data_IF_996535102086
#
_entry.id   IF_996535102086
#
_cell.length_a   1.000
_cell.length_b   1.000
_cell.length_c   1.000
_cell.angle_alpha   90.00
_cell.angle_beta   90.00
_cell.angle_gamma   90.00
#
_symmetry.space_group_name_H-M   'P 1'
#
loop_
_entity.id
_entity.type
_entity.pdbx_description
1 polymer ?
#
# COMPACT_ATOMS: atom_id res chain seq x y z
N UNK A 1 18.56 -19.05 -10.18
CA UNK A 1 17.95 -18.37 -10.11
C UNK A 1 16.81 -18.31 -8.51
N UNK A 2 17.18 -17.18 -8.03
CA UNK A 2 16.64 -17.51 -6.74
C UNK A 2 16.83 -16.14 -5.64
N UNK A 3 16.19 -14.32 -6.39
CA UNK A 3 16.68 -13.81 -5.88
C UNK A 3 15.07 -12.45 -5.32
N UNK A 4 13.98 -13.61 -5.29
CA UNK A 4 13.05 -12.69 -5.46
C UNK A 4 12.26 -13.01 -4.08
N UNK A 5 12.42 -13.78 -2.83
CA UNK A 5 12.08 -14.01 -1.67
C UNK A 5 12.59 -12.92 -0.47
N UNK A 6 13.48 -12.84 -0.52
CA UNK A 6 13.49 -11.98 0.84
C UNK A 6 13.12 -10.32 0.65
N UNK A 7 13.31 -9.69 -0.57
CA UNK A 7 12.94 -8.05 -0.69
C UNK A 7 11.28 -8.09 -0.25
N UNK A 8 10.45 -9.22 -1.03
CA UNK A 8 9.31 -9.06 -1.18
C UNK A 8 8.25 -9.12 0.50
N UNK A 9 9.23 -9.91 1.62
CA UNK A 9 8.55 -10.22 2.30
C UNK A 9 8.63 -8.74 3.12
N UNK A 10 10.22 -7.80 3.06
CA UNK A 10 10.49 -7.12 3.62
C UNK A 10 9.29 -5.88 3.69
N UNK A 11 9.09 -5.76 2.22
CA UNK A 11 7.99 -5.05 1.34
C UNK A 11 6.48 -5.27 2.07
N UNK A 12 6.36 -6.57 2.48
CA UNK A 12 4.76 -7.35 3.41
C UNK A 12 5.02 -6.87 4.35
N UNK A 13 6.33 -6.90 5.15
CA UNK A 13 6.23 -6.61 6.52
C UNK A 13 5.94 -5.01 6.60
N UNK A 14 6.80 -4.41 5.76
CA UNK A 14 6.54 -2.63 6.37
C UNK A 14 5.36 -2.03 6.24
N UNK A 15 4.85 -2.78 5.06
CA UNK A 15 3.21 -2.29 4.80
C UNK A 15 2.14 -2.65 5.42
N UNK A 16 2.22 -3.98 6.34
CA UNK A 16 1.42 -4.58 7.76
C UNK A 16 1.88 -3.58 8.81
N UNK A 17 2.93 -2.73 8.98
CA UNK A 17 3.00 -2.49 10.41
C UNK A 17 2.64 -0.81 9.74
N UNK A 18 2.40 -0.45 8.29
CA UNK A 18 2.21 0.98 7.81
C UNK A 18 0.95 1.01 8.30
N UNK A 19 0.18 -0.05 7.81
CA UNK A 19 -1.64 0.04 8.13
C UNK A 19 -1.88 -0.38 9.74
N UNK A 20 -0.99 -1.13 10.67
CA UNK A 20 -1.12 -1.38 11.69
C UNK A 20 -0.89 0.04 12.78
N UNK A 21 -0.08 0.74 12.01
CA UNK A 21 0.25 1.95 12.54
C UNK A 21 -0.91 3.03 12.18
N UNK A 22 -1.56 3.13 11.17
CA UNK A 22 -2.38 3.92 10.73
C UNK A 22 -3.83 3.79 11.52
N UNK A 23 -4.44 2.33 11.80
CA UNK A 23 -5.33 1.83 12.38
C UNK A 23 -5.57 1.56 13.82
N UNK A 24 -4.56 0.43 14.26
CA UNK A 24 -4.70 0.20 15.78
C UNK A 24 -3.86 1.79 16.92
N UNK A 25 -2.80 1.90 16.18
CA UNK A 25 -1.66 2.32 16.88
C UNK A 25 -2.04 4.53 17.10
N UNK A 26 -2.64 4.74 15.98
CA UNK A 26 -3.07 5.97 15.97
C UNK A 26 -4.49 6.27 16.71
N UNK A 27 -4.89 5.09 17.35
CA UNK A 27 -6.02 5.39 18.48
C UNK A 27 -5.50 6.15 19.50
N UNK A 28 -3.90 5.18 19.84
CA UNK A 28 -3.03 5.33 21.34
C UNK A 28 -2.31 6.79 21.42
N UNK A 29 -2.54 7.74 20.22
CA UNK A 29 -1.12 8.82 19.76
C UNK A 29 -1.80 9.64 21.13
N UNK A 30 -1.19 10.09 21.59
CA UNK A 30 -1.01 11.43 22.76
C UNK A 30 -1.90 12.30 22.24
N UNK A 31 -2.46 13.13 22.78
CA UNK A 31 -3.42 14.31 22.39
C UNK A 31 -2.48 15.92 22.17
N UNK A 32 -0.87 15.38 22.19
CA UNK A 32 -0.17 16.65 21.88
C UNK A 32 0.52 16.41 20.35
N UNK A 33 0.04 14.85 19.81
CA UNK A 33 1.17 14.38 18.74
C UNK A 33 -0.63 13.80 17.88
N UNK A 34 -1.29 13.69 17.58
CA UNK A 34 -2.45 13.28 16.84
C UNK A 34 -2.67 12.53 16.19
N UNK A 35 -1.78 12.62 15.27
CA UNK A 35 -1.28 12.10 13.68
C UNK A 35 -0.41 11.01 13.75
N UNK A 36 0.81 11.29 14.95
CA UNK A 36 1.79 10.33 14.93
C UNK A 36 2.57 9.41 14.29
N UNK A 37 1.49 8.24 14.22
CA UNK A 37 1.24 7.15 13.78
C UNK A 37 1.16 7.10 12.45
N UNK A 38 0.19 8.06 11.86
CA UNK A 38 0.06 8.08 10.76
C UNK A 38 0.67 8.61 9.77
N UNK A 39 1.57 9.56 10.48
CA UNK A 39 2.62 9.99 9.38
C UNK A 39 3.79 9.12 9.45
N UNK A 40 4.24 8.27 10.74
CA UNK A 40 4.99 7.21 10.50
C UNK A 40 4.28 5.91 9.72
N UNK A 41 3.52 5.97 9.71
CA UNK A 41 2.86 5.03 8.01
C UNK A 41 3.20 5.31 7.10
N UNK A 42 2.70 6.78 7.02
CA UNK A 42 3.30 7.33 5.65
C UNK A 42 4.81 7.22 4.86
N UNK A 43 5.74 7.21 5.94
CA UNK A 43 6.96 7.26 5.81
C UNK A 43 7.21 5.73 5.07
N UNK A 44 6.75 4.25 5.62
CA UNK A 44 6.48 3.14 5.62
C UNK A 44 6.08 3.17 3.88
N UNK A 45 4.69 3.69 3.78
CA UNK A 45 4.20 3.55 2.38
C UNK A 45 4.61 4.02 1.46
N UNK A 46 5.61 5.16 1.82
CA UNK A 46 6.66 6.02 0.88
C UNK A 46 7.15 4.82 0.64
N UNK A 47 8.69 4.37 1.33
CA UNK A 47 9.33 3.23 1.36
C UNK A 47 8.83 2.07 0.47
N UNK A 48 7.60 1.60 0.74
CA UNK A 48 7.26 0.55 -0.16
C UNK A 48 7.15 0.76 -0.94
N UNK A 49 6.82 1.97 -1.86
CA UNK A 49 6.71 2.32 -3.09
C UNK A 49 8.08 2.77 -4.00
N UNK A 50 9.02 3.16 -3.39
CA UNK A 50 10.31 2.90 -3.54
C UNK A 50 10.60 1.75 -4.27
N UNK A 51 10.24 0.59 -3.30
CA UNK A 51 11.31 -0.43 -3.28
C UNK A 51 10.24 -1.16 -4.54
N UNK A 52 8.90 -0.86 -4.44
CA UNK A 52 8.08 -1.27 -5.90
C UNK A 52 8.24 -0.77 -7.32
N UNK A 53 9.06 0.38 -6.89
CA UNK A 53 9.44 1.30 -8.33
C UNK A 53 10.57 0.98 -9.03
N UNK A 54 11.55 0.18 -8.08
CA UNK A 54 12.59 -0.72 -8.50
C UNK A 54 12.33 -2.06 -8.91
N UNK A 55 11.30 -2.68 -8.58
CA UNK A 55 10.93 -3.86 -9.05
C UNK A 55 10.73 -3.55 -10.87
N UNK A 56 11.04 -4.47 -12.09
CA UNK A 56 10.95 -4.30 -12.94
C UNK A 56 9.66 -4.31 -13.53
N UNK A 57 8.77 -3.95 -14.77
CA UNK A 57 8.17 -4.46 -14.87
C UNK A 57 8.01 -5.10 -16.34
N UNK A 58 7.35 -6.90 -15.67
CA UNK A 58 7.55 -8.10 -16.64
C UNK A 58 5.89 -8.15 -16.78
N UNK A 59 5.66 -9.58 -16.79
CA UNK A 59 4.58 -10.41 -16.49
C UNK A 59 3.67 -10.20 -15.93
N UNK A 60 3.90 -9.79 -14.57
CA UNK A 60 3.36 -9.25 -13.22
C UNK A 60 3.07 -7.79 -13.00
N UNK A 61 3.19 -6.85 -14.77
CA UNK A 61 2.50 -5.62 -14.47
C UNK A 61 1.30 -5.18 -14.29
N UNK A 62 0.22 -5.76 -14.60
CA UNK A 62 -0.86 -5.59 -14.10
C UNK A 62 -0.99 -5.63 -12.52
N UNK A 63 -0.57 -6.93 -11.61
CA UNK A 63 -0.29 -7.12 -10.58
C UNK A 63 0.59 -5.76 -9.62
N UNK A 64 1.50 -5.55 -9.95
CA UNK A 64 2.33 -4.56 -9.56
C UNK A 64 1.66 -2.58 -9.55
N UNK A 65 1.10 -2.79 -10.71
CA UNK A 65 -0.09 -1.69 -11.30
C UNK A 65 -1.32 -1.50 -9.88
N UNK A 66 -1.85 -2.63 -9.51
CA UNK A 66 -2.67 -2.83 -8.32
C UNK A 66 -2.07 -2.80 -6.95
N UNK A 67 -1.34 -3.20 -6.94
CA UNK A 67 -0.25 -3.34 -5.34
C UNK A 67 0.18 -1.57 -5.24
N UNK A 68 0.66 -1.03 -6.53
CA UNK A 68 0.89 0.60 -6.40
C UNK A 68 -0.54 1.06 -6.19
N UNK A 69 -1.55 1.17 -6.93
CA UNK A 69 -3.10 1.86 -6.76
C UNK A 69 -3.29 1.78 -5.25
N UNK A 70 -3.24 0.26 -4.39
CA UNK A 70 -3.13 0.14 -2.85
C UNK A 70 -2.72 0.59 -2.17
N UNK A 71 -1.34 1.24 -2.13
CA UNK A 71 -0.23 2.28 -1.63
C UNK A 71 -0.75 3.56 -1.79
N UNK A 72 -1.20 3.93 -3.40
CA UNK A 72 -1.88 5.17 -3.41
C UNK A 72 -3.04 5.43 -2.30
N UNK A 73 -4.34 4.43 -2.42
CA UNK A 73 -5.24 4.61 -1.59
C UNK A 73 -4.91 4.77 0.28
N UNK A 74 -4.26 3.78 0.52
CA UNK A 74 -3.51 4.32 2.19
C UNK A 74 -3.26 5.38 2.09
N UNK A 75 -1.94 5.86 1.63
CA UNK A 75 -1.30 7.33 1.72
C UNK A 75 -3.13 8.48 1.40
N UNK A 76 -3.53 8.27 0.56
CA UNK A 76 -4.67 9.13 0.23
C UNK A 76 -5.47 9.23 1.46
N UNK A 77 -6.07 8.27 2.31
CA UNK A 77 -7.07 7.96 3.30
C UNK A 77 -6.04 8.65 4.50
N UNK A 78 -5.08 8.06 4.22
CA UNK A 78 -4.00 8.89 5.43
C UNK A 78 -4.29 10.57 5.56
N UNK A 79 -4.03 10.86 4.21
CA UNK A 79 -3.63 12.60 4.47
C UNK A 79 -5.16 12.74 4.21
N UNK A 80 -6.31 12.33 3.87
CA UNK A 80 -7.68 13.08 4.57
C UNK A 80 -7.90 12.69 5.66
N UNK A 81 -7.57 11.80 6.68
CA UNK A 81 -7.73 11.46 7.78
C UNK A 81 -7.12 12.64 8.84
N UNK A 82 -6.03 13.24 8.56
CA UNK A 82 -5.32 14.26 9.03
C UNK A 82 -5.55 15.61 8.51
N UNK A 83 -6.70 15.48 7.88
CA UNK A 83 -7.39 16.89 6.90
C UNK A 83 -6.54 17.49 5.89
N UNK A 84 -5.63 16.93 5.32
CA UNK A 84 -4.90 17.24 4.21
C UNK A 84 -5.65 16.55 3.06
N UNK A 85 -6.69 17.64 2.71
CA UNK A 85 -7.57 16.79 1.89
C UNK A 85 -7.16 17.08 0.39
N UNK A 86 -6.78 18.15 -0.02
CA UNK A 86 -5.94 18.17 -1.62
C UNK A 86 -5.06 17.29 -1.49
N UNK A 87 -3.86 16.75 -0.60
CA UNK A 87 -3.19 15.75 -1.03
C UNK A 87 -3.60 14.60 -0.68
N UNK A 88 -4.49 13.98 -0.24
CA UNK A 88 -5.80 13.11 0.14
C UNK A 88 -6.78 12.51 -1.63
N UNK A 89 -6.68 13.38 -1.67
CA UNK A 89 -7.79 13.53 -3.40
C UNK A 89 -6.64 13.18 -4.66
N UNK A 90 -5.77 14.19 -4.51
CA UNK A 90 -4.50 13.79 -5.52
C UNK A 90 -3.98 12.22 -5.23
N UNK A 91 -3.65 12.19 -4.54
CA UNK A 91 -3.34 10.26 -4.21
C UNK A 91 -4.78 9.39 -4.65
N UNK A 92 -5.80 9.63 -3.74
CA UNK A 92 -6.99 8.75 -4.65
C UNK A 92 -7.24 8.73 -5.86
N UNK A 93 -6.90 10.10 -6.75
CA UNK A 93 -7.10 9.96 -8.30
C UNK A 93 -6.25 9.48 -8.53
N UNK A 94 -4.83 9.12 -8.61
CA UNK A 94 -3.54 8.52 -9.20
C UNK A 94 -4.15 6.66 -8.43
N UNK A 95 -4.78 6.41 -7.81
CA UNK A 95 -4.97 4.84 -7.30
C UNK A 95 -6.22 4.74 -8.56
N UNK A 96 -7.23 5.32 -8.82
CA UNK A 96 -8.25 5.69 -9.57
C UNK A 96 -8.02 5.26 -10.85
N UNK A 97 -6.89 6.11 -11.77
CA UNK A 97 -6.22 6.12 -12.59
C UNK A 97 -5.36 4.68 -13.12
N UNK A 98 -5.01 4.29 -11.79
CA UNK A 98 -3.61 3.08 -11.93
C UNK A 98 -5.11 1.68 -12.09
N UNK A 99 -5.93 2.05 -11.52
CA UNK A 99 -7.26 0.59 -11.31
C UNK A 99 -8.11 0.65 -13.09
N UNK A 100 -8.64 2.04 -13.64
CA UNK A 100 -8.86 2.08 -14.74
C UNK A 100 -8.71 1.39 -15.99
N UNK A 101 -7.47 1.11 -16.28
CA UNK A 101 -7.37 0.00 -17.44
C UNK A 101 -7.92 -1.11 -16.69
N UNK A 102 -7.80 -1.46 -15.52
CA UNK A 102 -8.04 -3.01 -14.81
C UNK A 102 -10.01 -2.92 -14.66
N UNK A 103 -10.53 -2.07 -15.18
CA UNK A 103 -11.90 -1.48 -14.25
C UNK A 103 -12.87 -2.32 -14.98
N UNK A 104 -12.73 -3.17 -16.07
CA UNK A 104 -13.72 -4.07 -17.19
C UNK A 104 -13.28 -5.48 -16.84
N UNK A 105 -12.22 -5.88 -16.12
CA UNK A 105 -12.19 -7.30 -16.30
C UNK A 105 -12.44 -8.06 -14.46
N UNK A 106 -13.19 -9.18 -14.73
CA UNK A 106 -13.82 -9.51 -13.26
C UNK A 106 -12.94 -10.05 -12.47
N UNK A 107 -11.68 -9.67 -12.45
CA UNK A 107 -10.00 -10.46 -12.07
C UNK A 107 -10.10 -9.43 -10.85
N UNK A 108 -10.41 -8.17 -11.64
CA UNK A 108 -10.09 -6.48 -10.65
C UNK A 108 -9.92 -6.88 -9.39
N UNK A 109 -11.06 -6.93 -8.45
CA UNK A 109 -12.02 -7.49 -7.74
C UNK A 109 -10.80 -8.81 -6.93
N UNK A 110 -10.59 -9.50 -7.67
CA UNK A 110 -9.84 -10.65 -7.50
C UNK A 110 -8.45 -10.32 -6.85
N UNK A 111 -8.08 -9.60 -8.25
CA UNK A 111 -6.91 -8.94 -7.89
C UNK A 111 -6.42 -7.93 -6.69
N UNK A 112 -7.36 -7.15 -6.41
CA UNK A 112 -7.18 -6.45 -5.15
C UNK A 112 -7.37 -7.70 -3.75
N UNK A 113 -8.24 -8.13 -3.71
CA UNK A 113 -8.36 -9.32 -2.80
C UNK A 113 -7.04 -9.89 -2.72
N UNK A 114 -6.50 -10.73 -3.82
CA UNK A 114 -5.16 -11.22 -4.11
C UNK A 114 -3.80 -10.08 -3.84
N UNK A 115 -3.85 -9.01 -3.87
CA UNK A 115 -2.90 -7.71 -3.36
C UNK A 115 -3.16 -7.86 -1.64
N UNK A 116 -4.49 -7.90 -1.15
CA UNK A 116 -4.26 -7.89 0.03
C UNK A 116 -3.91 -9.15 0.96
N UNK A 117 -3.91 -9.94 0.04
CA UNK A 117 -3.90 -11.56 1.01
C UNK A 117 -2.31 -12.44 0.18
N UNK A 118 -1.58 -11.34 -0.82
CA UNK A 118 -0.52 -11.39 -1.07
C UNK A 118 0.50 -10.84 0.03
N UNK A 119 -0.13 -9.80 0.34
CA UNK A 119 0.83 -9.15 1.25
C UNK A 119 0.09 -9.29 3.24
N UNK A 120 -0.70 -10.51 3.28
CA UNK A 120 -0.70 -11.39 4.35
C UNK A 120 -0.27 -12.39 4.35
N UNK A 121 0.40 -13.16 3.02
CA UNK A 121 0.32 -14.66 3.18
C UNK A 121 2.20 -14.74 3.02
N UNK A 122 2.90 -13.84 2.83
CA UNK A 122 4.37 -14.26 2.76
C UNK A 122 5.21 -14.55 4.01
N UNK A 123 4.43 -15.60 4.82
CA UNK A 123 4.76 -16.68 5.47
C UNK A 123 4.13 -17.74 5.40
N UNK A 124 3.20 -18.62 4.74
CA UNK A 124 3.34 -19.53 4.79
C UNK A 124 4.01 -20.19 3.29
N UNK A 125 5.29 -20.60 3.29
CA UNK A 125 5.63 -21.76 2.39
C UNK A 125 5.36 -22.83 3.16
N UNK A 126 5.28 -23.99 2.51
CA UNK A 126 5.27 -25.97 2.78
C UNK A 126 5.99 -26.12 4.03
#
# INVERSE_FOLDING_TARGET
MAAGGSGWAAVCEKFRTARTLSTVESRKDPETEPYRSKYSARALLQEVKQLLSAAEEGDEARLLAVRRAVLEYELGVNHTDTEELSAGEEHLQRCTQLLEPHRLSPDCVSLYIQAQVGWGCAGRGP
#
